data_IF_315037891923
#
_entry.id   IF_315037891923
#
_cell.length_a   1.000
_cell.length_b   1.000
_cell.length_c   1.000
_cell.angle_alpha   90.00
_cell.angle_beta   90.00
_cell.angle_gamma   90.00
#
_symmetry.space_group_name_H-M   'P 1'
#
loop_
_entity.id
_entity.type
_entity.pdbx_description
1 polymer ?
#
# COMPACT_ATOMS: atom_id res chain seq x y z
N UNK A 1 25.33 1.43 -2.18
CA UNK A 1 24.18 2.37 -2.02
C UNK A 1 23.46 2.60 -1.30
N UNK A 2 22.82 3.80 -0.55
CA UNK A 2 22.16 3.90 0.08
C UNK A 2 20.55 4.79 0.00
N UNK A 3 20.83 5.00 -1.45
CA UNK A 3 19.57 5.31 -1.58
C UNK A 3 17.89 4.70 -1.80
N UNK A 4 16.72 5.24 -0.92
CA UNK A 4 15.92 4.34 -1.11
C UNK A 4 16.30 3.08 -0.16
N UNK A 5 16.83 2.65 0.75
CA UNK A 5 17.39 1.84 1.32
C UNK A 5 16.13 1.35 2.62
N UNK A 6 15.13 0.80 1.99
CA UNK A 6 13.48 0.87 2.88
C UNK A 6 14.09 -0.43 3.76
N UNK A 7 14.79 -1.35 3.02
CA UNK A 7 15.30 -2.61 3.93
C UNK A 7 15.49 -2.63 5.05
N UNK A 8 16.57 -1.16 5.52
CA UNK A 8 17.50 -1.01 6.46
C UNK A 8 16.48 -0.32 7.42
N UNK A 9 16.05 0.65 6.91
CA UNK A 9 14.67 1.40 7.51
C UNK A 9 14.56 0.87 8.41
N UNK A 10 13.37 -0.18 7.41
CA UNK A 10 12.65 -1.49 8.30
C UNK A 10 12.84 -2.38 9.27
N UNK A 11 14.58 -3.08 9.27
CA UNK A 11 15.02 -3.90 9.79
C UNK A 11 15.30 -3.05 11.18
N UNK A 12 15.69 -1.48 10.79
CA UNK A 12 16.12 -1.08 12.50
C UNK A 12 14.65 -0.46 13.10
N UNK A 13 13.39 -0.69 12.72
CA UNK A 13 12.20 -0.40 13.25
C UNK A 13 11.41 0.55 13.46
N UNK A 14 12.32 1.45 12.07
CA UNK A 14 11.27 2.50 11.27
C UNK A 14 10.16 1.86 10.96
N UNK A 15 8.95 3.33 11.41
CA UNK A 15 7.65 3.24 10.84
C UNK A 15 7.85 3.85 9.70
N UNK A 16 7.59 3.39 8.55
CA UNK A 16 7.93 3.68 6.72
C UNK A 16 5.93 4.30 7.13
N UNK A 17 5.47 5.05 5.92
CA UNK A 17 4.62 5.93 5.72
C UNK A 17 4.48 5.92 3.93
N UNK A 18 3.14 5.16 3.51
CA UNK A 18 3.65 5.23 1.92
C UNK A 18 2.59 6.40 1.19
N UNK A 19 2.94 6.96 0.27
CA UNK A 19 1.95 8.11 -0.35
C UNK A 19 2.07 7.96 -2.36
N UNK A 20 1.32 8.92 -2.78
CA UNK A 20 1.62 8.58 -4.49
C UNK A 20 2.02 10.37 -4.30
N UNK A 21 2.34 10.97 -3.85
CA UNK A 21 2.50 12.38 -3.76
C UNK A 21 2.08 13.03 -5.33
N UNK A 22 0.09 12.39 -5.16
CA UNK A 22 -0.27 13.25 -6.39
C UNK A 22 -0.24 15.01 -6.13
N UNK A 23 -0.01 15.29 -7.37
CA UNK A 23 -0.77 15.15 -8.83
C UNK A 23 0.24 14.68 -9.49
N UNK A 24 1.88 14.16 -8.86
CA UNK A 24 2.37 13.71 -9.85
C UNK A 24 2.45 12.09 -10.18
N UNK A 25 1.56 11.36 -9.56
CA UNK A 25 1.38 10.22 -9.93
C UNK A 25 -0.08 9.94 -9.45
N UNK A 26 -0.23 8.51 -10.43
CA UNK A 26 -1.58 8.22 -10.52
C UNK A 26 -1.88 7.54 -9.23
N UNK A 27 -2.75 7.80 -8.61
CA UNK A 27 -3.30 6.98 -7.10
C UNK A 27 -3.53 5.47 -7.14
N UNK A 28 -2.80 5.01 -7.74
CA UNK A 28 -2.96 3.42 -7.98
C UNK A 28 -2.44 2.53 -6.95
N UNK A 29 -3.05 1.75 -5.53
CA UNK A 29 -2.20 1.08 -4.71
C UNK A 29 -1.74 -0.03 -4.83
N UNK A 30 -2.67 -0.60 -6.23
CA UNK A 30 -1.87 -2.03 -6.79
C UNK A 30 -0.73 -1.75 -7.28
N UNK A 31 -0.44 -0.97 -8.29
CA UNK A 31 0.79 -0.28 -8.42
C UNK A 31 2.14 0.29 -7.77
N UNK A 32 1.53 0.38 -6.46
CA UNK A 32 2.45 0.89 -5.26
C UNK A 32 2.77 0.26 -4.64
N UNK A 33 2.47 -1.18 -4.77
CA UNK A 33 2.78 -2.05 -3.72
C UNK A 33 3.48 -2.90 -4.40
N UNK A 34 4.01 -3.13 -5.96
CA UNK A 34 4.36 -4.13 -7.19
C UNK A 34 5.82 -3.01 -7.07
N UNK A 35 5.68 -1.19 -7.09
CA UNK A 35 6.77 -0.50 -7.23
C UNK A 35 7.73 -0.72 -5.86
N UNK A 36 7.21 -1.13 -4.59
CA UNK A 36 7.71 -0.94 -3.40
C UNK A 36 8.21 -2.57 -3.22
N UNK A 37 7.71 -3.82 -4.00
CA UNK A 37 8.34 -5.08 -3.59
C UNK A 37 9.09 -5.30 -4.66
N UNK A 38 8.77 -5.10 -5.98
CA UNK A 38 10.01 -5.34 -7.13
C UNK A 38 10.91 -4.37 -7.12
N UNK A 39 11.41 -3.16 -6.38
CA UNK A 39 12.31 -1.97 -7.23
C UNK A 39 12.03 -1.72 -8.28
N UNK A 40 11.01 -2.00 -8.99
CA UNK A 40 10.74 -1.47 -10.69
C UNK A 40 10.19 -0.45 -10.77
N UNK A 41 10.18 0.30 -11.92
CA UNK A 41 9.34 1.71 -11.94
C UNK A 41 8.28 1.30 -13.12
N UNK A 42 7.19 1.52 -12.71
CA UNK A 42 5.90 1.52 -14.05
C UNK A 42 5.77 0.71 -15.30
N UNK A 43 6.96 -0.05 -15.86
CA UNK A 43 7.31 -0.76 -16.55
C UNK A 43 7.99 -1.67 -16.10
N UNK A 44 7.52 -3.33 -17.28
CA UNK A 44 8.04 -4.57 -16.63
C UNK A 44 9.91 -4.58 -17.40
N UNK A 45 10.34 -3.34 -18.13
CA UNK A 45 11.21 -3.11 -18.63
C UNK A 45 12.00 -2.43 -18.07
N UNK A 46 11.86 -2.08 -16.97
CA UNK A 46 12.87 -1.27 -16.58
C UNK A 46 13.76 -2.03 -15.46
N UNK A 47 15.16 -1.53 -15.24
CA UNK A 47 15.72 -2.64 -14.07
C UNK A 47 15.08 -2.35 -12.74
N UNK A 48 15.16 -3.77 -11.92
CA UNK A 48 14.89 -3.35 -10.58
C UNK A 48 16.15 -2.67 -10.26
N UNK A 49 15.71 -1.21 -9.37
CA UNK A 49 16.07 -0.15 -8.59
C UNK A 49 17.46 -0.97 -7.68
N UNK A 50 16.81 -1.49 -6.97
CA UNK A 50 17.69 -2.26 -6.05
C UNK A 50 16.91 -3.88 -5.31
N UNK A 51 16.66 -4.72 -6.01
CA UNK A 51 15.98 -5.85 -5.08
C UNK A 51 16.11 -6.09 -3.28
N UNK A 52 17.50 -6.09 -3.35
CA UNK A 52 17.89 -6.46 -1.52
C UNK A 52 17.02 -5.30 -0.87
N UNK A 53 16.81 -4.19 -1.49
CA UNK A 53 16.20 -3.03 -0.10
C UNK A 53 15.06 -2.66 -0.69
N UNK A 54 14.37 -3.51 -1.34
CA UNK A 54 12.60 -3.47 -1.09
C UNK A 54 12.10 -4.15 0.67
N UNK A 55 10.67 -3.83 0.06
CA UNK A 55 9.77 -4.42 1.53
C UNK A 55 9.43 -5.29 0.95
N UNK A 56 8.73 -5.87 2.27
CA UNK A 56 7.69 -7.26 1.59
C UNK A 56 6.21 -6.10 1.43
N UNK A 57 5.00 -7.29 0.47
CA UNK A 57 3.74 -6.63 0.56
C UNK A 57 3.36 -6.38 2.16
N UNK A 58 3.27 -7.39 2.71
CA UNK A 58 2.77 -6.80 4.71
C UNK A 58 3.39 -5.63 5.03
N UNK A 59 4.31 -4.87 4.58
CA UNK A 59 5.44 -4.30 5.37
C UNK A 59 4.69 -2.95 4.29
N UNK A 60 4.75 -3.17 2.90
CA UNK A 60 3.89 -2.16 2.32
C UNK A 60 2.20 -2.02 2.87
N UNK A 61 1.65 -2.83 2.82
CA UNK A 61 0.43 -3.07 3.47
C UNK A 61 0.11 -1.88 4.84
N UNK A 62 1.03 -2.45 5.79
CA UNK A 62 1.12 -1.47 7.21
C UNK A 62 1.87 -0.12 6.80
N UNK A 63 2.35 0.53 5.85
CA UNK A 63 3.04 1.34 5.28
C UNK A 63 1.58 2.24 4.72
N UNK A 64 0.88 1.89 3.79
CA UNK A 64 -0.36 2.47 3.33
C UNK A 64 -1.03 2.74 4.31
N UNK A 65 -1.24 2.10 5.53
CA UNK A 65 -2.70 1.50 5.97
C UNK A 65 -1.95 2.52 8.02
N UNK A 66 -1.96 1.86 9.02
CA UNK A 66 -1.39 2.00 10.25
C UNK A 66 -0.47 2.72 10.43
N UNK A 67 1.02 2.90 9.69
CA UNK A 67 1.78 3.38 9.64
C UNK A 67 1.82 5.10 9.27
N UNK A 68 0.77 5.26 8.38
CA UNK A 68 0.75 6.60 8.42
C UNK A 68 -0.56 7.44 9.61
N UNK A 69 -1.16 6.20 10.23
CA UNK A 69 -2.19 7.15 10.86
C UNK A 69 -1.20 6.91 12.00
N UNK A 70 -0.22 6.18 12.76
CA UNK A 70 0.77 6.61 13.36
C UNK A 70 1.64 7.76 13.15
N UNK A 71 2.03 7.86 12.35
CA UNK A 71 2.87 9.86 11.60
C UNK A 71 1.46 10.50 12.11
N UNK A 72 0.47 10.59 12.22
CA UNK A 72 -0.44 11.40 12.59
C UNK A 72 -0.86 11.47 13.73
N UNK A 73 -0.25 10.25 14.24
CA UNK A 73 -1.13 10.15 15.62
C UNK A 73 -2.90 10.25 16.21
N UNK A 74 -3.52 9.18 15.00
CA UNK A 74 -4.77 8.84 14.72
C UNK A 74 -5.10 7.48 14.76
N UNK A 75 -3.66 6.20 15.51
CA UNK A 75 -3.89 5.02 15.27
C UNK A 75 -4.87 4.37 16.17
N UNK A 76 -5.37 5.18 17.17
CA UNK A 76 -6.46 4.93 17.67
C UNK A 76 -7.81 5.08 17.03
N UNK A 77 -7.72 5.63 16.13
CA UNK A 77 -9.50 5.73 15.58
C UNK A 77 -9.51 4.88 14.53
N UNK A 78 -8.41 4.65 13.37
CA UNK A 78 -8.26 4.48 12.14
C UNK A 78 -6.81 3.96 12.11
N UNK A 79 -6.80 2.86 10.64
CA UNK A 79 -5.46 2.50 10.09
C UNK A 79 -5.60 0.59 10.19
N UNK A 80 -6.69 0.16 11.32
CA UNK A 80 -6.47 -0.90 11.36
C UNK A 80 -8.33 -1.62 11.69
N UNK A 81 -8.66 -2.65 10.92
CA UNK A 81 -9.71 -3.33 10.89
C UNK A 81 -9.95 -3.80 12.49
N UNK A 82 -10.17 -3.09 13.23
CA UNK A 82 -10.78 -3.36 14.95
C UNK A 82 -12.30 -2.98 15.56
N UNK A 83 -12.68 -3.23 16.04
CA UNK A 83 -14.05 -2.55 16.67
C UNK A 83 -13.72 -1.44 17.32
N UNK A 84 -14.25 -0.89 17.72
CA UNK A 84 -14.64 0.67 18.07
C UNK A 84 -13.59 1.77 17.37
N UNK A 85 -12.92 1.26 16.32
CA UNK A 85 -12.30 2.54 14.94
C UNK A 85 -13.40 2.34 13.70
N UNK A 86 -12.66 3.82 13.33
CA UNK A 86 -13.86 3.99 12.17
C UNK A 86 -13.93 3.00 11.14
N UNK A 87 -15.28 2.98 10.24
CA UNK A 87 -15.13 2.46 9.38
C UNK A 87 -14.64 2.84 7.75
N UNK A 88 -13.09 2.94 8.11
CA UNK A 88 -12.30 3.35 6.80
C UNK A 88 -11.97 2.31 5.81
N UNK A 89 -12.69 1.66 5.22
CA UNK A 89 -11.92 0.53 4.12
C UNK A 89 -11.76 0.50 3.15
N UNK A 90 -11.08 -0.43 2.35
CA UNK A 90 -10.82 -0.46 0.78
C UNK A 90 -10.87 -2.07 0.70
N UNK A 91 -11.35 -2.63 -0.33
CA UNK A 91 -12.07 -4.13 -0.61
C UNK A 91 -11.17 -3.97 -1.92
N UNK A 92 -10.48 -5.05 -2.12
CA UNK A 92 -9.87 -5.63 -3.04
C UNK A 92 -10.40 -6.33 -3.91
N UNK A 93 -10.32 -6.72 -5.36
CA UNK A 93 -10.85 -7.62 -6.14
C UNK A 93 -9.98 -8.70 -5.99
N UNK A 94 -9.15 -8.92 -5.24
CA UNK A 94 -7.99 -9.88 -5.44
C UNK A 94 -6.96 -10.03 -4.14
N UNK A 95 -6.60 -11.24 -3.84
CA UNK A 95 -5.67 -11.22 -2.59
C UNK A 95 -4.27 -10.69 -3.04
N UNK A 96 -3.91 -9.27 -2.64
CA UNK A 96 -2.61 -8.71 -2.65
C UNK A 96 -1.14 -9.95 -2.12
N UNK A 97 -1.84 -10.52 -0.87
CA UNK A 97 -0.55 -11.34 -0.36
C UNK A 97 -0.86 -12.91 -1.01
N UNK A 98 -1.56 -13.16 -1.76
CA UNK A 98 -1.15 -13.94 -2.65
C UNK A 98 -0.84 -14.01 -4.41
N UNK A 99 -0.76 -12.88 -4.39
CA UNK A 99 -0.78 -12.01 -6.10
C UNK A 99 0.87 -12.44 -6.42
N UNK A 100 1.34 -13.35 -7.03
CA UNK A 100 2.21 -12.76 -7.89
C UNK A 100 2.94 -11.73 -8.74
N UNK A 101 3.65 -11.06 -8.83
CA UNK A 101 4.26 -9.75 -9.11
C UNK A 101 4.32 -9.96 -10.64
N UNK A 102 3.58 -10.50 -11.45
CA UNK A 102 3.10 -9.98 -12.76
C UNK A 102 1.66 -10.17 -12.14
N UNK A 103 0.93 -10.17 -11.27
CA UNK A 103 -0.54 -9.87 -11.63
C UNK A 103 -1.35 -9.29 -10.44
N UNK A 104 -0.28 -8.89 -9.41
CA UNK A 104 -0.56 -8.26 -8.48
C UNK A 104 -1.07 -6.87 -9.31
N UNK A 105 -0.18 -5.86 -10.00
CA UNK A 105 -0.86 -4.56 -10.28
C UNK A 105 -2.16 -4.83 -11.06
N UNK A 106 -3.27 -6.10 -11.41
CA UNK A 106 -3.94 -6.18 -12.18
C UNK A 106 -4.96 -5.61 -10.65
N UNK A 107 -4.48 -5.91 -9.65
CA UNK A 107 -5.91 -6.13 -8.17
C UNK A 107 -6.46 -4.48 -8.21
N UNK A 108 -7.76 -4.31 -8.35
CA UNK A 108 -8.27 -3.08 -8.60
C UNK A 108 -9.11 -3.09 -6.77
N UNK A 109 -9.20 -1.84 -6.45
CA UNK A 109 -10.12 -1.77 -5.14
C UNK A 109 -11.60 -1.63 -6.03
N UNK A 110 -12.21 -2.62 -5.45
CA UNK A 110 -13.84 -2.76 -6.35
C UNK A 110 -15.31 -1.89 -4.89
N UNK A 111 -14.47 -1.64 -3.82
CA UNK A 111 -15.53 -1.06 -2.85
C UNK A 111 -14.69 -0.05 -1.98
N UNK A 112 -14.41 1.23 -1.38
CA UNK A 112 -14.30 2.06 -0.55
C UNK A 112 -15.90 2.48 0.56
N UNK A 113 -15.58 2.08 1.21
CA UNK A 113 -16.02 2.49 2.57
C UNK A 113 -15.12 4.14 3.41
N UNK A 114 -15.69 5.09 3.84
CA UNK A 114 -15.33 6.32 4.52
C UNK A 114 -16.50 6.14 5.96
N UNK A 115 -15.96 6.37 7.49
CA UNK A 115 -16.67 6.57 8.30
C UNK A 115 -18.43 5.97 7.81
N UNK A 116 -18.09 4.32 7.66
CA UNK A 116 -19.27 3.66 7.49
C UNK A 116 -20.01 3.41 6.07
N UNK A 117 -19.59 4.58 5.43
CA UNK A 117 -20.78 5.03 4.20
C UNK A 117 -19.59 4.33 2.92
N UNK A 118 -20.42 3.94 2.07
CA UNK A 118 -19.85 3.41 0.88
C UNK A 118 -20.07 4.75 -0.16
N UNK A 119 -18.70 5.27 -0.17
CA UNK A 119 -18.26 6.23 -1.69
C UNK A 119 -18.09 5.63 -2.68
N UNK A 120 -17.49 4.29 -3.07
CA UNK A 120 -16.89 3.84 -4.00
C UNK A 120 -17.57 2.16 -4.23
N UNK A 121 -17.96 1.99 -5.47
CA UNK A 121 -18.47 0.41 -5.67
C UNK A 121 -18.48 0.14 -7.24
N UNK A 122 -17.62 -0.93 -7.35
CA UNK A 122 -18.04 -1.64 -8.72
C UNK A 122 -18.92 -2.91 -9.07
N UNK A 123 -19.17 -3.10 -7.52
CA UNK A 123 -19.80 -4.22 -7.11
C UNK A 123 -21.38 -4.68 -7.73
N UNK A 124 -21.79 -3.26 -8.25
CA UNK A 124 -23.41 -3.35 -8.46
C UNK A 124 -23.39 -3.07 -9.97
N UNK A 125 -22.34 -3.30 -10.52
CA UNK A 125 -22.63 -3.42 -12.21
C UNK A 125 -22.41 -4.80 -12.80
#
# INVERSE_FOLDING_TARGET
>A
DRHNNYRAMVDAGVKIGAQTDLPLFIPDVAQSIYHCVSGRLGNDTSPAYDGKHTMTVGEVMQAWTINNHIGMAREDRVGTLEAGKWADIAVLDGNVFEASMETIRDIKVCLTICDGKVVFSTLDK
#
